data_IF_544518586575
#
_entry.id   IF_544518586575
#
_cell.length_a   1.000
_cell.length_b   1.000
_cell.length_c   1.000
_cell.angle_alpha   90.00
_cell.angle_beta   90.00
_cell.angle_gamma   90.00
#
_symmetry.space_group_name_H-M   'P 1'
#
loop_
_entity.id
_entity.type
_entity.pdbx_description
1 polymer ?
#
# COMPACT_ATOMS: atom_id res chain seq x y z
N UNK A 1 0.72 -53.17 -57.31
CA UNK A 1 0.04 -51.82 -57.95
C UNK A 1 0.71 -50.80 -57.14
N UNK A 2 1.05 -49.89 -57.85
CA UNK A 2 1.36 -48.60 -56.76
C UNK A 2 0.23 -47.88 -56.14
N UNK A 3 0.66 -48.12 -54.75
CA UNK A 3 -0.64 -47.09 -53.83
C UNK A 3 -1.11 -45.52 -54.34
N UNK A 4 -2.15 -44.87 -54.27
CA UNK A 4 -2.57 -44.07 -54.74
C UNK A 4 -1.95 -43.21 -53.73
N UNK A 5 -1.77 -41.90 -54.05
CA UNK A 5 -0.80 -40.84 -53.61
C UNK A 5 -1.92 -40.59 -52.65
N UNK A 6 -0.69 -39.76 -51.42
CA UNK A 6 -1.84 -39.25 -50.15
C UNK A 6 -2.76 -38.23 -50.76
N UNK A 7 -3.91 -38.09 -50.46
CA UNK A 7 -4.76 -37.04 -50.47
C UNK A 7 -4.68 -35.86 -49.21
N UNK A 8 -4.31 -34.34 -49.60
CA UNK A 8 -4.25 -33.75 -48.29
C UNK A 8 -5.52 -32.87 -48.40
N UNK A 9 -5.97 -32.75 -47.26
CA UNK A 9 -7.37 -32.18 -46.90
C UNK A 9 -6.71 -31.00 -46.78
N UNK A 10 -6.09 -30.51 -45.43
CA UNK A 10 -5.77 -29.46 -45.14
C UNK A 10 -3.67 -29.21 -44.67
N UNK A 11 -3.37 -28.15 -44.29
CA UNK A 11 -1.95 -28.12 -44.30
C UNK A 11 -1.87 -29.11 -42.51
N UNK A 12 -1.28 -30.14 -42.86
CA UNK A 12 -0.68 -30.72 -41.81
C UNK A 12 -1.76 -31.89 -41.42
N UNK A 13 -2.79 -32.12 -42.60
CA UNK A 13 -4.13 -33.37 -42.21
C UNK A 13 -4.08 -33.64 -43.97
N UNK A 14 -4.11 -35.32 -43.63
CA UNK A 14 -3.61 -35.74 -45.09
C UNK A 14 -4.42 -37.55 -44.94
N UNK A 15 -4.55 -37.88 -46.01
CA UNK A 15 -5.20 -39.72 -46.36
C UNK A 15 -4.38 -40.12 -47.04
N UNK A 16 -4.37 -41.25 -46.54
CA UNK A 16 -3.47 -42.55 -47.41
C UNK A 16 -3.34 -43.89 -47.16
N UNK A 17 -2.85 -44.50 -48.76
CA UNK A 17 -3.02 -46.08 -48.71
C UNK A 17 -1.72 -46.59 -47.97
N UNK A 18 -2.24 -47.32 -46.74
CA UNK A 18 -1.16 -48.42 -46.25
C UNK A 18 -1.16 -49.75 -47.02
N UNK A 19 0.21 -50.30 -47.79
CA UNK A 19 0.59 -51.33 -48.20
C UNK A 19 -0.41 -52.92 -47.26
N UNK A 20 -1.27 -53.46 -48.05
CA UNK A 20 -1.93 -54.40 -47.32
C UNK A 20 -3.20 -54.47 -46.45
N UNK A 21 -3.20 -52.93 -46.15
CA UNK A 21 -4.80 -52.68 -45.56
C UNK A 21 -5.91 -52.24 -46.84
N UNK A 22 -6.90 -52.50 -46.17
CA UNK A 22 -8.22 -52.34 -47.02
C UNK A 22 -8.32 -50.80 -46.88
N UNK A 23 -8.43 -50.43 -45.80
CA UNK A 23 -8.25 -49.28 -45.09
C UNK A 23 -7.71 -48.18 -45.50
N UNK A 24 -7.78 -46.89 -45.56
CA UNK A 24 -7.28 -45.51 -45.43
C UNK A 24 -6.58 -45.22 -44.26
N UNK A 25 -5.69 -44.01 -43.65
CA UNK A 25 -4.87 -43.85 -42.87
C UNK A 25 -5.27 -42.24 -42.69
N UNK A 26 -5.20 -41.69 -41.62
CA UNK A 26 -5.37 -40.30 -41.54
C UNK A 26 -3.82 -39.63 -40.39
N UNK A 27 -3.29 -38.98 -41.28
CA UNK A 27 -1.97 -38.03 -40.28
C UNK A 27 -2.25 -36.73 -40.57
N UNK A 28 -2.23 -36.61 -39.04
CA UNK A 28 -1.99 -35.01 -38.65
C UNK A 28 -0.73 -34.90 -38.03
N UNK A 29 -0.31 -34.00 -38.58
CA UNK A 29 0.99 -33.11 -37.79
C UNK A 29 1.19 -32.64 -36.24
N UNK A 30 0.95 -33.16 -35.32
CA UNK A 30 1.30 -32.51 -34.22
C UNK A 30 2.27 -31.62 -33.94
N UNK A 31 1.83 -30.53 -33.75
CA UNK A 31 2.78 -29.39 -34.00
C UNK A 31 4.28 -29.17 -32.63
N UNK A 32 3.28 -29.53 -30.98
CA UNK A 32 4.36 -29.97 -30.22
C UNK A 32 5.24 -31.21 -29.78
N UNK A 33 4.67 -31.92 -30.47
CA UNK A 33 6.02 -33.14 -30.50
C UNK A 33 6.93 -33.49 -31.63
N UNK A 34 6.60 -32.49 -32.94
CA UNK A 34 6.94 -32.64 -33.90
C UNK A 34 7.03 -33.45 -34.66
N UNK A 35 6.09 -34.47 -34.83
CA UNK A 35 5.78 -35.66 -35.22
C UNK A 35 4.45 -35.91 -36.16
N UNK A 36 3.49 -37.09 -36.94
CA UNK A 36 2.68 -37.06 -37.18
C UNK A 36 2.11 -38.28 -36.47
N UNK A 37 0.96 -37.71 -36.01
CA UNK A 37 0.13 -38.82 -35.19
C UNK A 37 -0.91 -39.65 -36.27
N UNK A 38 -0.75 -41.01 -36.55
CA UNK A 38 -1.03 -41.87 -37.83
C UNK A 38 -2.33 -42.98 -37.41
N UNK A 39 -3.56 -42.81 -37.48
CA UNK A 39 -4.95 -43.41 -37.18
C UNK A 39 -5.20 -43.93 -38.11
N UNK A 40 -5.81 -44.83 -38.10
CA UNK A 40 -6.63 -46.10 -39.30
C UNK A 40 -7.79 -45.26 -39.18
N UNK A 41 -8.86 -44.79 -40.50
CA UNK A 41 -10.32 -44.55 -40.17
C UNK A 41 -11.19 -45.31 -40.58
N UNK A 42 -10.53 -46.60 -40.79
CA UNK A 42 -11.49 -47.90 -40.40
C UNK A 42 -12.74 -47.84 -41.97
N UNK A 43 -12.06 -46.87 -42.88
CA UNK A 43 -13.17 -46.56 -44.19
C UNK A 43 -12.17 -46.99 -45.27
N UNK A 44 -12.91 -48.13 -46.22
CA UNK A 44 -11.82 -48.73 -47.33
C UNK A 44 -12.30 -47.07 -48.35
N UNK A 45 -13.45 -46.34 -48.46
CA UNK A 45 -13.88 -45.64 -49.54
C UNK A 45 -13.06 -44.15 -49.25
N UNK A 46 -12.31 -43.31 -50.10
CA UNK A 46 -11.55 -42.12 -49.70
C UNK A 46 -12.29 -41.15 -49.32
N UNK A 47 -13.80 -40.83 -49.52
CA UNK A 47 -14.68 -39.86 -49.37
C UNK A 47 -14.90 -40.12 -47.68
N UNK A 48 -15.27 -41.11 -47.67
CA UNK A 48 -16.03 -41.49 -46.07
C UNK A 48 -14.62 -41.04 -45.39
N UNK A 49 -13.45 -41.61 -45.71
CA UNK A 49 -11.98 -41.62 -45.05
C UNK A 49 -11.95 -40.16 -45.17
N UNK A 50 -12.32 -39.52 -45.31
CA UNK A 50 -11.81 -37.77 -45.75
C UNK A 50 -13.21 -37.18 -44.63
N UNK A 51 -14.01 -37.69 -44.11
CA UNK A 51 -15.18 -37.06 -43.82
C UNK A 51 -14.38 -37.37 -41.97
N UNK A 52 -14.12 -39.02 -41.97
CA UNK A 52 -13.40 -39.15 -40.63
C UNK A 52 -12.33 -38.72 -40.11
N UNK A 53 -11.64 -38.43 -41.24
CA UNK A 53 -10.06 -37.32 -40.82
C UNK A 53 -10.51 -36.00 -40.60
N UNK A 54 -10.96 -35.28 -41.18
CA UNK A 54 -11.82 -33.96 -40.79
C UNK A 54 -12.82 -34.09 -39.42
N UNK A 55 -13.40 -35.03 -39.03
CA UNK A 55 -13.81 -34.92 -37.20
C UNK A 55 -12.55 -35.48 -36.51
N UNK A 56 -12.06 -36.23 -36.74
CA UNK A 56 -10.42 -36.77 -36.11
C UNK A 56 -9.64 -35.55 -35.94
N UNK A 57 -9.57 -34.69 -36.99
CA UNK A 57 -8.90 -33.14 -36.60
C UNK A 57 -9.16 -32.03 -36.26
N UNK A 58 -10.73 -32.43 -35.98
CA UNK A 58 -11.49 -30.98 -35.43
C UNK A 58 -11.76 -31.76 -34.05
N UNK A 59 -11.55 -32.93 -33.55
CA UNK A 59 -11.44 -33.27 -31.88
C UNK A 59 -9.94 -33.41 -31.22
N UNK A 60 -9.14 -33.23 -32.21
CA UNK A 60 -7.71 -33.71 -32.39
C UNK A 60 -7.53 -31.88 -31.61
N UNK A 61 -7.95 -30.36 -32.36
CA UNK A 61 -8.36 -29.15 -32.25
C UNK A 61 -8.85 -29.17 -31.31
N UNK A 62 -9.88 -29.56 -30.64
CA UNK A 62 -10.59 -29.62 -29.96
C UNK A 62 -10.58 -30.20 -28.16
N UNK A 63 -9.54 -31.27 -29.03
CA UNK A 63 -9.13 -32.23 -27.56
C UNK A 63 -7.25 -31.74 -27.27
N UNK A 64 -6.93 -30.50 -28.03
CA UNK A 64 -5.62 -30.02 -27.82
C UNK A 64 -5.81 -29.79 -26.60
N UNK A 65 -4.80 -30.03 -26.00
CA UNK A 65 -4.33 -29.94 -24.09
C UNK A 65 -4.47 -28.17 -24.27
N UNK A 66 -5.69 -27.49 -24.04
CA UNK A 66 -5.44 -26.55 -23.49
C UNK A 66 -4.35 -25.78 -23.28
N UNK A 67 -3.42 -24.71 -23.45
CA UNK A 67 -2.51 -24.41 -22.51
C UNK A 67 -2.73 -24.44 -21.48
N UNK A 68 -2.65 -25.20 -20.30
CA UNK A 68 -2.84 -24.90 -18.42
C UNK A 68 -2.91 -23.27 -18.57
N UNK A 69 -3.40 -22.81 -18.89
CA UNK A 69 -3.47 -21.74 -18.52
C UNK A 69 -3.97 -21.65 -16.88
N UNK A 70 -3.15 -21.04 -16.27
CA UNK A 70 -3.14 -21.34 -14.73
C UNK A 70 -4.41 -20.27 -14.15
N UNK A 71 -5.43 -20.49 -13.69
CA UNK A 71 -6.65 -19.92 -13.11
C UNK A 71 -6.41 -19.96 -12.07
N UNK A 72 -5.43 -20.31 -11.50
CA UNK A 72 -5.10 -19.78 -9.98
C UNK A 72 -5.15 -18.50 -9.52
N UNK A 73 -5.37 -18.30 -8.11
CA UNK A 73 -5.40 -17.32 -7.62
C UNK A 73 -4.05 -16.69 -7.49
N UNK A 74 -3.44 -17.65 -6.97
CA UNK A 74 -1.76 -17.30 -7.24
C UNK A 74 -1.00 -16.67 -8.17
N UNK A 75 -1.22 -17.29 -9.26
CA UNK A 75 -1.26 -16.02 -10.46
C UNK A 75 -1.41 -14.83 -10.54
N UNK A 76 -2.84 -15.12 -10.62
CA UNK A 76 -3.04 -13.36 -10.96
C UNK A 76 -2.71 -12.83 -9.63
N UNK A 77 -2.37 -13.05 -8.63
CA UNK A 77 -1.71 -12.36 -7.24
C UNK A 77 -0.44 -11.79 -8.00
N UNK A 78 0.42 -13.27 -8.40
CA UNK A 78 2.00 -12.48 -8.57
C UNK A 78 1.87 -11.82 -10.07
N UNK A 79 0.78 -11.76 -10.88
CA UNK A 79 1.19 -9.94 -11.80
C UNK A 79 0.30 -9.23 -11.43
N UNK A 80 -0.55 -9.13 -10.23
CA UNK A 80 -0.96 -8.17 -9.72
C UNK A 80 0.34 -7.25 -8.78
N UNK A 81 1.31 -7.80 -8.23
CA UNK A 81 1.60 -7.57 -7.57
C UNK A 81 3.36 -7.02 -8.83
N UNK A 82 3.78 -8.05 -9.27
CA UNK A 82 4.39 -6.72 -10.81
C UNK A 82 4.04 -5.93 -11.13
N UNK A 83 2.29 -5.78 -11.47
CA UNK A 83 2.09 -4.66 -11.79
C UNK A 83 2.16 -3.50 -11.17
N UNK A 84 1.85 -3.53 -9.83
CA UNK A 84 2.09 -2.94 -8.76
C UNK A 84 3.57 -1.92 -8.69
N UNK A 85 4.62 -3.17 -8.88
CA UNK A 85 5.99 -2.74 -8.73
C UNK A 85 6.06 -1.59 -9.82
N UNK A 86 5.81 -2.31 -11.34
CA UNK A 86 6.08 -1.62 -12.50
C UNK A 86 5.24 0.00 -12.17
N UNK A 87 3.70 0.33 -11.74
CA UNK A 87 3.45 1.26 -11.41
C UNK A 87 4.45 2.07 -10.48
N UNK A 88 5.31 1.42 -9.14
CA UNK A 88 5.99 1.91 -8.57
C UNK A 88 7.04 2.43 -9.07
N UNK A 89 7.99 2.12 -10.15
CA UNK A 89 8.73 2.65 -10.56
C UNK A 89 8.90 3.87 -11.51
N UNK A 90 7.13 3.91 -12.39
CA UNK A 90 6.80 4.62 -13.28
C UNK A 90 7.05 6.21 -12.54
N UNK A 91 6.67 5.92 -11.18
CA UNK A 91 6.36 6.86 -10.06
C UNK A 91 4.48 7.28 -9.90
N UNK A 92 3.35 6.37 -10.71
CA UNK A 92 2.55 6.48 -10.65
C UNK A 92 1.75 6.03 -9.13
N UNK A 93 2.63 5.50 -8.46
CA UNK A 93 2.30 4.68 -6.91
C UNK A 93 3.34 4.66 -6.60
N UNK A 94 2.93 5.07 -4.78
CA UNK A 94 3.57 5.15 -4.03
C UNK A 94 4.34 4.27 -3.28
N UNK A 95 5.55 3.66 -2.85
CA UNK A 95 6.21 2.60 -2.31
C UNK A 95 5.63 2.05 -1.23
N UNK A 96 4.70 2.54 -0.23
CA UNK A 96 4.04 2.17 0.42
C UNK A 96 2.81 1.52 0.42
N UNK A 97 2.14 1.56 -1.17
CA UNK A 97 0.85 1.33 -1.66
C UNK A 97 1.07 -0.27 -1.94
N UNK A 98 2.48 -0.23 -2.51
CA UNK A 98 3.22 -2.07 -2.94
C UNK A 98 3.65 -2.49 -1.63
N UNK A 99 3.98 -1.95 -0.33
CA UNK A 99 4.27 -2.76 0.67
C UNK A 99 3.08 -3.09 1.34
N UNK A 100 1.65 -2.55 0.97
CA UNK A 100 0.66 -2.63 1.44
C UNK A 100 -0.17 -3.73 0.80
N UNK A 101 0.09 -3.57 -0.45
CA UNK A 101 -0.12 -4.85 -1.08
C UNK A 101 -0.15 -5.96 -0.91
N UNK A 102 1.96 -6.31 -0.99
CA UNK A 102 2.23 -7.58 -0.84
C UNK A 102 2.12 -7.84 0.49
N UNK A 103 1.75 -7.10 1.53
CA UNK A 103 1.63 -7.39 3.11
C UNK A 103 0.14 -8.17 2.74
N UNK A 104 -0.85 -7.91 2.31
CA UNK A 104 -2.43 -8.08 2.17
C UNK A 104 -2.25 -9.33 1.39
N UNK A 105 -1.51 -10.06 0.55
CA UNK A 105 -1.39 -11.28 -0.52
C UNK A 105 -0.80 -11.90 -0.16
N UNK A 106 1.00 -11.68 0.36
CA UNK A 106 1.93 -12.39 1.11
C UNK A 106 2.02 -12.98 2.88
N UNK A 107 0.88 -12.22 3.51
CA UNK A 107 1.13 -12.57 4.99
C UNK A 107 1.02 -13.96 4.82
N UNK A 108 2.07 -15.09 5.75
CA UNK A 108 1.98 -16.21 6.24
C UNK A 108 1.00 -16.65 6.98
N UNK A 109 0.00 -15.75 8.12
CA UNK A 109 -0.81 -16.39 8.33
C UNK A 109 -2.38 -16.24 8.07
N UNK A 110 -2.20 -14.82 7.70
CA UNK A 110 -3.58 -14.90 7.38
C UNK A 110 -3.99 -14.06 6.10
N UNK A 111 -2.49 -14.32 4.83
CA UNK A 111 -2.79 -13.31 3.94
C UNK A 111 -3.94 -13.92 2.99
N UNK A 112 -3.90 -13.77 1.60
CA UNK A 112 -4.93 -13.79 0.76
C UNK A 112 -4.03 -15.20 -0.39
N UNK A 113 -3.12 -15.39 -0.28
CA UNK A 113 -2.37 -16.19 -0.99
C UNK A 113 -2.67 -17.35 -0.06
N UNK A 114 -2.27 -17.34 1.37
CA UNK A 114 -2.20 -18.46 2.06
C UNK A 114 -4.25 -18.93 1.75
N UNK A 115 -4.66 -18.48 2.05
CA UNK A 115 -5.78 -18.89 2.01
C UNK A 115 -6.75 -19.20 0.47
N UNK A 116 -6.29 -18.34 -0.33
CA UNK A 116 -6.86 -18.53 -1.70
C UNK A 116 -5.90 -19.15 -2.82
N UNK A 117 -4.62 -19.19 -2.96
CA UNK A 117 -3.32 -19.45 -3.68
C UNK A 117 -3.99 -20.67 -5.16
N UNK A 118 -4.78 -21.68 -4.19
CA UNK A 118 -4.99 -22.82 -5.09
C UNK A 118 -6.19 -22.67 -5.86
N UNK A 119 -6.64 -21.91 -5.22
CA UNK A 119 -8.39 -21.46 -5.97
C UNK A 119 -8.50 -20.97 -7.25
N UNK A 120 -9.04 -21.66 -8.17
CA UNK A 120 -9.21 -21.19 -9.43
C UNK A 120 -9.97 -19.85 -9.32
N UNK A 121 -9.77 -18.96 -9.65
CA UNK A 121 -10.86 -17.37 -9.77
C UNK A 121 -11.79 -17.37 -9.95
N UNK A 122 -12.28 -18.44 -11.19
CA UNK A 122 -13.71 -18.81 -11.72
C UNK A 122 -14.78 -19.05 -11.20
N UNK A 123 -14.14 -19.67 -9.68
CA UNK A 123 -14.95 -20.44 -8.64
C UNK A 123 -15.54 -19.27 -7.35
N UNK A 124 -14.19 -18.24 -7.49
CA UNK A 124 -14.56 -17.04 -6.27
C UNK A 124 -15.73 -15.91 -6.48
N UNK A 125 -16.93 -16.38 -5.62
CA UNK A 125 -17.57 -15.59 -5.34
C UNK A 125 -18.07 -14.80 -4.16
N UNK A 126 -18.55 -13.81 -3.63
CA UNK A 126 -18.57 -12.76 -2.67
C UNK A 126 -18.91 -13.73 -1.30
N UNK A 127 -19.46 -14.65 -0.95
CA UNK A 127 -19.43 -15.35 0.05
C UNK A 127 -17.92 -16.03 0.59
N UNK A 128 -17.25 -16.15 -0.33
CA UNK A 128 -15.89 -16.71 -0.02
C UNK A 128 -15.06 -15.80 0.04
N UNK A 129 -15.22 -14.34 -0.17
CA UNK A 129 -14.80 -13.39 0.42
C UNK A 129 -14.97 -13.57 1.34
N UNK A 130 -15.98 -13.68 2.11
CA UNK A 130 -17.08 -13.33 3.76
C UNK A 130 -16.57 -14.47 4.94
N UNK A 131 -16.19 -15.45 3.97
CA UNK A 131 -15.46 -16.34 4.74
C UNK A 131 -14.38 -16.51 5.23
N UNK A 132 -13.70 -15.70 4.23
CA UNK A 132 -12.18 -15.38 4.40
C UNK A 132 -11.72 -14.34 5.54
N UNK A 133 -12.71 -13.56 5.29
CA UNK A 133 -12.94 -12.40 6.76
C UNK A 133 -13.20 -13.02 7.90
N UNK A 134 -14.17 -14.15 7.81
CA UNK A 134 -14.47 -14.59 9.12
C UNK A 134 -13.29 -15.83 9.50
N UNK A 135 -12.32 -16.25 8.61
CA UNK A 135 -11.14 -16.66 8.62
C UNK A 135 -10.59 -16.29 9.58
N UNK A 136 -10.21 -14.93 8.70
CA UNK A 136 -8.91 -13.66 9.67
C UNK A 136 -9.17 -13.04 10.97
N UNK A 137 -10.57 -13.20 11.06
CA UNK A 137 -11.11 -12.42 12.22
C UNK A 137 -10.90 -13.63 13.17
N UNK A 138 -10.65 -14.89 12.97
CA UNK A 138 -10.80 -15.89 14.26
C UNK A 138 -8.74 -15.82 14.72
N UNK A 139 -7.94 -15.23 13.83
CA UNK A 139 -6.44 -15.26 13.77
C UNK A 139 -6.16 -14.11 14.02
N UNK A 140 -7.13 -12.80 13.68
CA UNK A 140 -6.68 -11.58 14.04
C UNK A 140 -7.73 -10.94 14.69
N UNK A 141 -8.40 -11.06 15.59
CA UNK A 141 -10.28 -10.19 16.28
C UNK A 141 -10.46 -8.60 16.03
N UNK A 142 -8.51 -8.05 16.54
CA UNK A 142 -8.14 -6.89 16.49
C UNK A 142 -8.00 -6.45 15.21
N UNK A 143 -8.22 -6.76 14.09
CA UNK A 143 -7.57 -5.88 12.48
C UNK A 143 -8.69 -5.41 12.00
N UNK A 144 -7.95 -4.02 12.46
CA UNK A 144 -8.66 -2.70 11.65
C UNK A 144 -9.46 -2.61 10.39
N UNK A 145 -10.66 -2.13 10.37
CA UNK A 145 -11.33 -2.06 9.58
C UNK A 145 -10.64 -1.46 8.71
N UNK A 146 -9.34 -0.48 8.04
CA UNK A 146 -8.40 -0.10 7.25
C UNK A 146 -8.02 -1.13 6.92
N UNK A 147 -7.36 -2.74 7.99
CA UNK A 147 -6.54 -3.12 6.68
C UNK A 147 -7.46 -4.34 6.14
N UNK A 148 -8.79 -4.56 6.91
CA UNK A 148 -10.14 -5.48 6.39
C UNK A 148 -9.96 -4.52 4.93
N UNK A 149 -10.17 -3.33 4.74
CA UNK A 149 -10.25 -2.85 3.55
C UNK A 149 -9.78 -3.15 2.29
N UNK A 150 -7.81 -2.99 3.22
CA UNK A 150 -6.80 -3.09 1.81
C UNK A 150 -6.40 -4.33 1.50
N UNK A 151 -7.19 -5.57 2.25
CA UNK A 151 -7.43 -6.77 1.75
C UNK A 151 -8.56 -7.28 0.92
N UNK A 152 -9.68 -6.15 0.94
CA UNK A 152 -10.60 -6.31 0.05
C UNK A 152 -9.93 -5.80 -1.54
N UNK A 153 -9.55 -4.76 -1.14
CA UNK A 153 -9.01 -3.84 -2.02
C UNK A 153 -7.85 -5.03 -3.31
N UNK A 154 -6.86 -5.67 -2.31
CA UNK A 154 -6.03 -6.42 -3.24
C UNK A 154 -6.48 -7.65 -3.57
N UNK A 155 -7.52 -8.28 -2.84
CA UNK A 155 -8.50 -9.15 -3.47
C UNK A 155 -9.39 -9.12 -4.88
N UNK A 156 -9.62 -7.72 -4.91
CA UNK A 156 -10.84 -7.33 -5.89
C UNK A 156 -9.81 -6.83 -7.65
N UNK A 157 -8.41 -6.46 -6.86
CA UNK A 157 -7.21 -6.23 -8.13
C UNK A 157 -6.53 -7.32 -8.65
N UNK A 158 -6.65 -8.50 -7.84
CA UNK A 158 -6.02 -9.55 -8.04
C UNK A 158 -7.30 -10.42 -9.74
N UNK A 159 -8.70 -10.64 -9.40
CA UNK A 159 -9.77 -10.59 -9.93
C UNK A 159 -10.05 -9.91 -11.10
N UNK A 160 -9.59 -8.36 -10.50
CA UNK A 160 -9.43 -7.45 -11.58
C UNK A 160 -9.19 -7.73 -13.12
N UNK A 161 -7.50 -8.47 -12.70
CA UNK A 161 -6.33 -8.71 -13.67
C UNK A 161 -6.82 -10.24 -14.75
N UNK A 162 -7.61 -11.11 -13.63
CA UNK A 162 -8.22 -12.45 -14.15
C UNK A 162 -9.63 -12.03 -15.28
N UNK A 163 -10.25 -10.74 -15.09
CA UNK A 163 -11.76 -10.13 -15.83
C UNK A 163 -10.80 -9.62 -16.94
N UNK A 164 -9.50 -8.23 -16.89
CA UNK A 164 -8.91 -7.75 -18.10
C UNK A 164 -8.50 -8.72 -18.55
N UNK A 165 -8.15 -10.05 -18.62
CA UNK A 165 -7.50 -11.10 -19.59
C UNK A 165 -8.78 -12.01 -19.97
N UNK A 166 -9.90 -12.01 -19.54
CA UNK A 166 -10.97 -12.47 -20.25
C UNK A 166 -11.29 -14.02 -19.38
N UNK A 167 -10.97 -14.26 -18.25
CA UNK A 167 -10.73 -15.39 -17.56
C UNK A 167 -11.89 -15.66 -16.56
N UNK A 168 -12.53 -14.69 -16.02
CA UNK A 168 -13.79 -14.04 -15.63
C UNK A 168 -14.72 -13.08 -16.15
N UNK A 169 -15.95 -12.96 -16.09
CA UNK A 169 -17.05 -12.16 -16.99
C UNK A 169 -16.91 -10.92 -15.83
N UNK A 170 -17.16 -10.71 -14.39
CA UNK A 170 -17.74 -10.18 -13.51
C UNK A 170 -16.78 -10.10 -12.04
N UNK A 171 -16.94 -9.22 -11.63
CA UNK A 171 -16.31 -9.13 -10.20
C UNK A 171 -17.24 -9.25 -9.04
N UNK A 172 -16.75 -10.33 -7.67
CA UNK A 172 -17.91 -10.40 -6.82
C UNK A 172 -17.67 -9.12 -6.59
N UNK A 173 -19.30 -8.85 -5.93
CA UNK A 173 -19.42 -8.00 -4.84
C UNK A 173 -18.30 -7.98 -3.43
N UNK A 174 -17.87 -6.96 -3.10
CA UNK A 174 -16.79 -7.46 -1.81
C UNK A 174 -17.41 -6.23 -0.84
N UNK A 175 -18.46 -6.60 0.65
CA UNK A 175 -18.78 -5.14 1.32
C UNK A 175 -17.06 -4.85 1.91
N UNK A 176 -17.73 -3.20 1.88
CA UNK A 176 -17.00 -2.81 2.63
C UNK A 176 -16.95 -2.65 4.37
N UNK A 177 -15.94 -3.33 5.17
CA UNK A 177 -15.93 -3.19 6.54
C UNK A 177 -16.16 -1.36 6.61
N UNK A 178 -17.78 -1.20 7.34
CA UNK A 178 -17.84 0.44 8.01
C UNK A 178 -16.81 0.64 9.23
N UNK A 179 -16.17 1.70 8.99
CA UNK A 179 -14.96 2.14 9.64
C UNK A 179 -16.04 2.43 10.49
N UNK A 180 -15.99 2.32 12.19
CA UNK A 180 -16.38 3.66 13.08
C UNK A 180 -15.89 4.41 13.67
N UNK A 181 -16.38 5.43 14.03
CA UNK A 181 -15.44 6.43 14.33
C UNK A 181 -14.83 6.15 15.29
N UNK A 182 -13.22 6.93 14.71
CA UNK A 182 -12.19 6.59 15.07
C UNK A 182 -11.37 7.29 15.37
N UNK A 183 -12.13 8.68 17.06
CA UNK A 183 -11.14 9.63 17.17
C UNK A 183 -9.97 9.47 17.37
N UNK A 184 -9.35 10.44 16.62
CA UNK A 184 -7.72 10.13 16.48
C UNK A 184 -7.28 10.91 18.14
N UNK A 185 -5.77 10.18 18.38
CA UNK A 185 -5.46 11.02 20.04
C UNK A 185 -4.47 12.29 19.98
N UNK A 186 -4.80 13.03 20.44
CA UNK A 186 -4.46 13.87 20.91
C UNK A 186 -3.75 14.56 22.59
N UNK A 187 -2.69 15.16 22.37
CA UNK A 187 -2.54 15.32 23.97
C UNK A 187 -3.47 16.43 24.26
N UNK A 188 -3.98 16.40 25.46
CA UNK A 188 -5.08 16.83 25.73
C UNK A 188 -4.56 18.31 26.10
N UNK A 189 -5.03 19.42 25.91
CA UNK A 189 -4.58 20.46 26.96
C UNK A 189 -5.52 21.81 27.38
N UNK A 190 -5.11 22.85 28.50
CA UNK A 190 -5.74 23.68 28.99
C UNK A 190 -6.70 24.66 27.50
N UNK A 191 -7.21 24.77 27.18
CA UNK A 191 -9.10 24.86 28.40
C UNK A 191 -9.68 24.03 28.19
N UNK A 192 -9.30 22.50 27.34
CA UNK A 192 -10.04 21.05 27.18
C UNK A 192 -10.20 20.65 28.29
N UNK A 193 -8.97 20.56 29.24
CA UNK A 193 -8.79 20.04 30.57
C UNK A 193 -8.52 20.79 31.74
N UNK A 194 -8.38 20.45 32.97
CA UNK A 194 -7.50 20.79 33.82
C UNK A 194 -6.53 21.07 33.98
N UNK A 195 -5.93 22.35 34.02
CA UNK A 195 -4.37 22.07 34.13
C UNK A 195 -3.31 20.68 35.28
N UNK A 196 -4.25 20.04 35.70
CA UNK A 196 -3.08 18.81 36.53
C UNK A 196 -3.55 17.69 35.53
N UNK A 197 -4.30 17.92 34.56
CA UNK A 197 -4.70 17.20 33.49
C UNK A 197 -4.44 17.14 32.26
N UNK A 198 -3.34 18.62 32.11
CA UNK A 198 -3.00 19.32 30.71
C UNK A 198 -1.64 18.09 30.41
N UNK A 199 -1.96 17.16 29.17
CA UNK A 199 -0.75 16.26 29.09
C UNK A 199 0.08 16.54 28.28
N UNK A 200 -0.16 18.05 27.14
CA UNK A 200 0.85 18.54 26.37
C UNK A 200 1.59 19.43 27.19
N UNK A 201 1.33 19.90 28.12
CA UNK A 201 1.97 20.85 29.55
C UNK A 201 2.83 19.80 30.30
N UNK A 202 2.54 18.56 30.89
CA UNK A 202 3.06 17.46 31.21
C UNK A 202 4.69 16.80 30.06
N UNK A 203 3.93 16.56 28.54
CA UNK A 203 4.54 15.88 28.37
C UNK A 203 6.11 16.67 27.71
N UNK A 204 5.80 18.20 27.32
CA UNK A 204 7.04 19.67 26.88
C UNK A 204 7.73 19.74 28.13
N UNK A 205 7.17 20.00 29.50
CA UNK A 205 7.91 20.16 30.69
C UNK A 205 8.36 18.90 30.92
N UNK A 206 8.29 17.61 30.71
CA UNK A 206 8.95 16.23 31.01
C UNK A 206 10.10 16.00 29.71
N UNK A 207 9.75 16.63 28.94
CA UNK A 207 10.82 16.42 27.65
C UNK A 207 12.03 17.36 28.05
N UNK A 208 11.70 18.71 28.15
CA UNK A 208 12.66 19.49 28.48
C UNK A 208 13.52 19.04 30.29
N UNK A 209 12.83 18.76 30.96
CA UNK A 209 13.49 18.11 32.53
C UNK A 209 14.47 16.29 32.00
N UNK A 210 14.20 16.29 30.91
CA UNK A 210 14.93 15.08 30.47
C UNK A 210 16.31 15.43 29.92
N UNK A 211 16.44 16.54 28.94
CA UNK A 211 17.47 16.79 28.72
C UNK A 211 18.82 16.97 29.65
N UNK A 212 19.59 15.90 29.27
CA UNK A 212 21.27 15.69 29.53
C UNK A 212 20.44 14.76 31.31
N UNK A 213 20.14 13.89 31.15
CA UNK A 213 19.94 13.07 32.18
C UNK A 213 19.82 11.37 31.73
N UNK A 214 20.27 11.29 30.69
CA UNK A 214 20.93 10.06 29.76
C UNK A 214 20.08 9.07 29.89
N UNK A 215 18.54 10.05 29.01
CA UNK A 215 17.79 9.12 28.67
C UNK A 215 18.10 8.64 27.21
N UNK A 216 18.45 7.90 26.76
CA UNK A 216 18.71 7.71 25.31
C UNK A 216 17.79 6.12 25.27
N UNK A 217 18.25 5.77 23.19
CA UNK A 217 17.59 4.93 22.35
C UNK A 217 18.92 4.71 21.77
N UNK A 218 19.53 3.11 22.32
CA UNK A 218 21.11 3.39 21.12
C UNK A 218 21.90 4.02 20.97
N UNK A 219 21.42 4.92 22.50
CA UNK A 219 23.13 6.25 22.12
C UNK A 219 22.54 7.59 21.17
N UNK A 220 21.30 7.71 21.03
CA UNK A 220 20.33 8.62 20.81
C UNK A 220 19.68 9.45 21.70
N UNK A 221 20.01 10.63 22.40
CA UNK A 221 19.50 10.96 23.67
C UNK A 221 18.32 12.27 23.56
N UNK A 222 17.36 12.18 24.75
CA UNK A 222 16.95 13.30 25.01
C UNK A 222 17.56 14.82 24.73
N UNK A 223 17.09 15.62 23.47
CA UNK A 223 18.47 16.46 23.40
C UNK A 223 17.28 17.90 23.32
N UNK A 224 17.81 19.42 22.98
CA UNK A 224 16.92 20.31 22.59
C UNK A 224 16.55 19.81 21.01
N UNK A 225 16.96 19.52 20.48
CA UNK A 225 16.55 19.25 18.93
C UNK A 225 15.29 18.61 18.88
N UNK A 226 15.17 17.33 19.63
CA UNK A 226 13.92 16.35 19.92
C UNK A 226 12.98 17.27 20.53
N UNK A 227 13.11 18.37 21.67
CA UNK A 227 12.39 19.35 22.07
C UNK A 227 11.49 20.49 20.94
N UNK A 228 12.36 21.18 20.16
CA UNK A 228 12.64 22.05 19.25
C UNK A 228 11.62 21.14 18.00
N UNK A 229 11.72 19.81 17.50
CA UNK A 229 11.30 19.13 17.06
C UNK A 229 9.35 19.26 17.12
N UNK A 230 9.30 18.72 18.53
CA UNK A 230 8.26 18.36 19.07
C UNK A 230 7.50 19.82 19.08
N UNK A 231 7.63 21.16 19.65
CA UNK A 231 7.70 22.47 19.68
C UNK A 231 6.96 22.55 17.76
N UNK A 232 8.11 22.26 17.14
CA UNK A 232 7.72 22.45 15.56
C UNK A 232 6.56 21.97 15.13
N UNK A 233 6.43 20.21 15.19
CA UNK A 233 5.34 19.90 15.02
C UNK A 233 4.14 20.66 15.17
N UNK A 234 3.82 21.06 16.64
CA UNK A 234 2.65 21.60 17.30
C UNK A 234 2.34 23.08 16.54
N UNK A 235 3.21 23.45 16.37
CA UNK A 235 3.29 24.94 15.78
C UNK A 235 2.80 24.98 13.79
N UNK A 236 3.07 23.87 13.63
CA UNK A 236 4.07 23.44 11.72
C UNK A 236 2.73 23.53 10.71
N UNK A 237 1.74 22.13 11.79
CA UNK A 237 0.93 21.43 10.73
C UNK A 237 1.45 20.40 10.17
N UNK A 238 2.99 20.22 9.99
CA UNK A 238 3.58 19.50 9.23
C UNK A 238 3.16 17.74 9.50
N UNK A 239 3.19 17.03 8.48
CA UNK A 239 3.38 15.66 9.40
C UNK A 239 5.03 15.03 9.52
N UNK A 240 4.88 14.14 10.83
CA UNK A 240 5.86 13.42 11.02
C UNK A 240 6.05 12.82 9.82
N UNK A 241 6.90 12.65 8.93
CA UNK A 241 7.01 11.93 8.10
C UNK A 241 8.61 12.04 7.34
N UNK A 242 8.91 11.23 7.07
CA UNK A 242 10.15 11.69 5.72
C UNK A 242 10.20 12.37 4.58
N UNK A 243 8.90 12.66 3.83
CA UNK A 243 8.35 13.29 2.49
C UNK A 243 7.71 14.43 3.45
N UNK A 244 7.45 14.78 4.53
CA UNK A 244 7.33 16.00 5.15
C UNK A 244 8.16 16.27 6.21
N UNK A 245 8.39 16.51 7.73
CA UNK A 245 9.02 16.91 8.66
C UNK A 245 10.20 16.96 8.27
N UNK A 246 10.70 15.84 7.74
CA UNK A 246 12.52 15.01 8.13
C UNK A 246 12.78 15.70 6.77
N UNK A 247 11.91 16.06 5.61
CA UNK A 247 12.59 16.27 4.19
C UNK A 247 12.83 17.85 4.27
N UNK A 248 12.47 18.78 5.39
CA UNK A 248 12.46 20.25 5.04
C UNK A 248 13.66 20.80 5.47
N UNK A 249 14.12 21.60 4.53
CA UNK A 249 15.51 22.27 4.49
C UNK A 249 15.67 23.60 4.79
N UNK A 250 16.39 24.38 5.10
CA UNK A 250 16.59 25.73 5.45
C UNK A 250 15.64 26.65 4.29
N UNK A 251 16.22 26.28 2.91
CA UNK A 251 15.75 26.68 1.64
C UNK A 251 14.18 26.82 1.53
N UNK A 252 13.03 25.96 2.57
CA UNK A 252 11.88 25.54 2.37
C UNK A 252 11.10 26.19 3.50
N UNK A 253 12.01 26.96 4.01
CA UNK A 253 11.54 28.07 5.49
C UNK A 253 11.79 29.13 4.87
N UNK A 254 10.60 30.09 4.95
CA UNK A 254 10.78 31.37 4.75
C UNK A 254 9.67 31.79 5.87
N UNK A 255 10.49 33.26 6.23
CA UNK A 255 9.63 34.28 7.55
C UNK A 255 8.94 35.18 6.87
N UNK A 256 7.47 35.16 7.44
CA UNK A 256 6.51 36.16 7.17
C UNK A 256 6.42 37.29 8.26
N UNK A 257 6.40 38.67 8.07
CA UNK A 257 6.14 39.34 8.86
C UNK A 257 5.18 39.82 9.60
N UNK A 258 4.23 39.76 8.79
CA UNK A 258 2.88 40.29 8.92
C UNK A 258 1.33 38.86 8.82
N UNK A 259 1.10 38.63 9.33
CA UNK A 259 1.63 38.06 11.05
C UNK A 259 2.84 37.70 11.02
N UNK A 260 3.76 37.49 11.79
CA UNK A 260 4.97 36.97 12.18
C UNK A 260 4.94 35.23 12.15
N UNK A 261 5.15 34.83 11.18
CA UNK A 261 5.15 33.06 11.03
C UNK A 261 6.08 32.72 10.27
N UNK A 262 6.04 31.36 9.84
CA UNK A 262 6.93 30.39 9.38
C UNK A 262 5.69 30.45 7.59
N UNK A 263 6.29 30.08 6.37
CA UNK A 263 6.06 29.23 5.68
C UNK A 263 7.02 28.50 5.16
N UNK A 264 6.08 27.02 5.20
CA UNK A 264 6.88 25.82 5.34
C UNK A 264 6.59 25.16 4.02
N UNK A 265 7.59 25.32 3.09
CA UNK A 265 7.07 24.40 1.57
C UNK A 265 7.66 23.17 1.89
N UNK A 266 6.14 22.63 1.48
CA UNK A 266 5.71 21.02 1.40
C UNK A 266 6.08 20.81 0.26
N UNK A 267 7.47 19.87 0.01
CA UNK A 267 7.37 19.60 -1.51
C UNK A 267 6.34 18.10 -2.03
N UNK A 268 6.83 17.32 -0.86
CA UNK A 268 6.37 15.86 -1.27
C UNK A 268 5.36 14.98 -0.39
N UNK A 269 4.74 15.86 -0.33
CA UNK A 269 3.46 15.75 0.82
C UNK A 269 2.60 14.77 0.19
N UNK A 270 1.98 13.81 1.38
CA UNK A 270 0.85 12.63 0.49
C UNK A 270 -0.24 13.48 -0.18
N UNK A 271 -0.73 14.72 -0.41
CA UNK A 271 -1.66 15.35 -0.84
C UNK A 271 -1.21 16.63 -1.84
N UNK A 272 0.24 16.12 -2.49
CA UNK A 272 1.30 17.31 -3.19
C UNK A 272 2.03 18.33 -2.47
N UNK A 273 2.06 19.03 -3.08
CA UNK A 273 3.14 20.09 -3.10
C UNK A 273 1.67 21.51 -2.20
N UNK A 274 2.22 21.99 -1.34
CA UNK A 274 1.80 23.01 -0.20
C UNK A 274 2.92 23.44 0.55
N UNK A 275 2.46 25.37 0.67
CA UNK A 275 2.96 26.04 1.72
C UNK A 275 2.03 25.78 3.10
N UNK A 276 2.63 25.42 3.90
CA UNK A 276 2.26 25.35 5.40
C UNK A 276 2.37 26.89 5.91
N UNK A 277 1.61 27.17 6.41
CA UNK A 277 1.42 28.55 7.32
C UNK A 277 1.90 27.90 8.70
N UNK A 278 2.44 28.51 9.19
CA UNK A 278 2.92 28.06 10.91
C UNK A 278 1.93 28.99 12.55
N UNK A 279 2.08 28.67 13.12
CA UNK A 279 2.08 29.08 14.48
C UNK A 279 2.55 30.44 14.49
N UNK A 280 2.59 31.69 15.09
CA UNK A 280 3.82 32.59 15.55
C UNK A 280 5.08 32.05 16.29
N UNK A 281 4.84 31.01 17.10
CA UNK A 281 5.63 30.56 18.35
C UNK A 281 6.62 29.68 17.17
N UNK A 282 6.16 29.10 16.02
CA UNK A 282 7.29 28.04 14.90
C UNK A 282 8.42 29.15 14.63
N UNK A 283 8.19 30.51 14.61
CA UNK A 283 9.43 31.07 14.51
C UNK A 283 10.34 31.28 15.16
N UNK A 284 10.48 31.38 17.01
CA UNK A 284 11.86 31.10 17.79
C UNK A 284 11.91 29.76 17.92
N UNK A 285 11.08 28.71 17.62
CA UNK A 285 11.81 27.17 17.34
C UNK A 285 12.88 27.21 16.37
N UNK A 286 12.19 28.08 15.15
CA UNK A 286 13.24 28.06 13.85
C UNK A 286 14.81 28.89 14.24
N UNK A 287 14.45 30.03 14.94
CA UNK A 287 15.54 30.87 15.28
C UNK A 287 17.02 30.25 16.19
N UNK A 288 15.99 29.06 17.13
CA UNK A 288 16.60 28.53 18.36
C UNK A 288 17.63 27.18 17.31
N UNK A 289 16.69 26.49 16.10
CA UNK A 289 17.73 25.83 15.41
C UNK A 289 18.72 26.04 14.78
N UNK A 290 18.15 27.42 14.24
CA UNK A 290 19.61 27.84 13.54
C UNK A 290 20.92 28.61 14.04
N UNK A 291 20.57 28.23 15.40
CA UNK A 291 21.24 29.13 16.50
C UNK A 291 22.75 27.59 17.01
N UNK A 292 21.62 26.48 16.93
CA UNK A 292 22.46 25.53 16.99
C UNK A 292 23.08 25.33 15.99
N UNK A 293 22.98 25.75 14.69
CA UNK A 293 23.64 24.58 13.45
C UNK A 293 23.70 26.45 12.85
N UNK A 294 25.09 27.05 13.87
CA UNK A 294 25.30 28.36 12.78
C UNK A 294 26.27 28.31 11.42
N UNK A 295 26.56 27.36 10.76
CA UNK A 295 26.88 26.87 9.93
C UNK A 295 25.87 26.07 8.73
N UNK A 296 24.68 26.44 8.71
CA UNK A 296 23.95 25.69 7.72
C UNK A 296 23.82 26.51 6.73
N UNK A 297 23.79 25.38 6.01
CA UNK A 297 23.62 25.74 4.45
C UNK A 297 21.63 26.12 4.37
N UNK A 298 21.53 26.81 3.20
CA UNK A 298 19.75 26.55 2.35
C UNK A 298 19.71 25.19 2.24
N UNK A 299 20.49 24.16 1.75
CA UNK A 299 20.33 22.97 1.49
C UNK A 299 20.11 21.43 2.82
N UNK A 300 21.01 22.18 3.76
CA UNK A 300 20.85 21.37 5.31
C UNK A 300 19.54 21.39 5.71
N UNK A 301 18.97 19.90 6.11
CA UNK A 301 17.98 20.18 6.67
C UNK A 301 17.82 20.30 8.25
N UNK A 302 16.42 21.16 8.07
CA UNK A 302 16.23 21.80 9.78
C UNK A 302 16.67 21.07 10.62
N UNK A 303 16.52 19.62 10.79
CA UNK A 303 16.68 18.36 11.98
C UNK A 303 17.78 17.63 11.79
N UNK A 304 18.33 17.16 12.32
CA UNK A 304 19.23 16.09 12.53
C UNK A 304 20.21 16.49 11.41
N UNK A 305 20.83 17.18 10.73
CA UNK A 305 21.42 18.04 9.50
C UNK A 305 22.63 16.89 9.33
N UNK A 306 22.84 16.48 10.43
CA UNK A 306 24.12 15.25 10.18
C UNK A 306 24.09 13.75 9.57
N UNK A 307 22.58 13.44 9.11
CA UNK A 307 22.03 12.22 9.13
C UNK A 307 21.75 12.35 7.37
N UNK A 308 22.13 11.94 6.44
CA UNK A 308 21.32 12.07 5.26
C UNK A 308 20.33 10.92 5.11
N UNK A 309 20.30 9.68 5.93
CA UNK A 309 19.34 8.54 6.00
C UNK A 309 18.30 9.25 6.81
N UNK A 310 17.18 9.51 5.94
CA UNK A 310 16.14 10.57 6.73
C UNK A 310 15.02 9.52 7.28
N UNK A 311 15.07 7.89 6.74
CA UNK A 311 14.23 7.39 7.25
C UNK A 311 15.25 6.49 8.83
N UNK A 312 16.29 6.69 8.82
CA UNK A 312 16.79 6.19 10.05
C UNK A 312 16.33 7.10 11.28
N UNK A 313 16.18 8.39 10.98
CA UNK A 313 15.75 9.28 11.62
C UNK A 313 14.70 9.12 12.02
N UNK A 314 13.95 9.25 11.29
CA UNK A 314 12.54 9.09 11.15
C UNK A 314 12.23 8.37 12.46
N UNK A 315 12.97 6.51 12.70
CA UNK A 315 12.83 5.66 12.61
C UNK A 315 13.21 5.96 14.79
N UNK A 316 14.25 6.47 14.55
CA UNK A 316 14.97 6.04 15.78
C UNK A 316 14.40 7.78 16.84
N UNK A 317 13.42 8.92 16.13
CA UNK A 317 13.07 10.08 16.96
C UNK A 317 11.92 9.81 17.41
N UNK A 318 10.99 8.78 16.76
CA UNK A 318 9.66 7.25 16.86
C UNK A 318 10.39 7.34 18.29
N UNK A 319 11.63 6.19 18.19
CA UNK A 319 11.44 5.23 19.51
C UNK A 319 11.61 6.09 20.33
N UNK A 320 12.53 7.15 20.24
CA UNK A 320 13.06 8.24 21.48
C UNK A 320 11.53 8.98 21.87
N UNK A 321 10.59 9.47 21.07
CA UNK A 321 9.57 9.85 21.72
C UNK A 321 8.79 8.66 22.66
N UNK A 322 8.95 7.37 22.02
CA UNK A 322 7.66 6.32 22.69
C UNK A 322 8.68 6.42 24.17
N UNK A 323 10.11 6.12 24.29
CA UNK A 323 10.74 6.23 25.97
C UNK A 323 10.57 7.53 26.54
N UNK A 324 10.21 8.16 25.78
CA UNK A 324 9.75 9.79 26.57
C UNK A 324 8.68 9.63 27.46
N UNK A 325 7.46 8.42 26.38
CA UNK A 325 5.92 8.66 26.43
C UNK A 325 5.78 7.80 27.36
N UNK A 326 6.77 6.74 27.39
CA UNK A 326 7.03 5.75 28.37
C UNK A 326 7.30 6.05 30.09
N UNK A 327 8.61 7.10 30.05
CA UNK A 327 8.82 7.31 31.58
C UNK A 327 7.54 8.42 32.13
N UNK A 328 6.79 9.33 30.77
CA UNK A 328 5.80 9.98 31.70
C UNK A 328 4.94 9.76 31.83
N UNK A 329 4.39 8.38 31.58
CA UNK A 329 3.07 7.56 31.92
C UNK A 329 1.75 8.13 30.52
N UNK A 330 2.57 8.70 29.24
CA UNK A 330 1.59 9.30 28.53
C UNK A 330 1.56 8.29 27.00
N UNK A 331 1.88 7.21 27.21
CA UNK A 331 1.53 6.22 26.05
C UNK A 331 0.47 6.40 25.94
N UNK A 332 -0.72 6.38 26.19
CA UNK A 332 -2.13 5.94 25.73
C UNK A 332 -3.22 7.54 25.97
N UNK A 333 -4.17 7.64 25.38
CA UNK A 333 -4.76 8.69 25.83
C UNK A 333 -5.58 8.29 26.61
N UNK A 334 -6.34 8.89 27.61
CA UNK A 334 -6.84 8.49 28.92
C UNK A 334 -8.69 8.22 28.30
N UNK A 335 -8.96 9.11 27.18
CA UNK A 335 -10.40 8.77 26.97
C UNK A 335 -10.42 7.67 25.75
N UNK A 336 -9.78 7.54 24.70
CA UNK A 336 -9.72 6.96 23.52
C UNK A 336 -8.89 5.54 23.78
N UNK A 337 -8.10 5.17 25.15
CA UNK A 337 -7.12 4.37 25.15
C UNK A 337 -5.92 4.30 23.99
N UNK A 338 -6.09 5.02 23.12
CA UNK A 338 -4.86 4.84 21.71
C UNK A 338 -4.00 4.97 22.29
N UNK A 339 -2.58 4.44 21.39
CA UNK A 339 -1.40 5.07 21.42
C UNK A 339 -0.84 6.41 20.92
N UNK A 340 -0.55 7.45 21.89
CA UNK A 340 0.07 8.67 21.54
C UNK A 340 1.48 8.23 20.04
N UNK A 341 1.46 9.08 19.77
CA UNK A 341 2.68 8.58 18.71
C UNK A 341 3.16 10.22 18.12
N UNK A 342 4.06 10.63 17.68
CA UNK A 342 4.58 12.09 16.65
C UNK A 342 3.34 12.53 15.84
N UNK A 343 2.65 11.90 15.31
CA UNK A 343 1.22 12.40 14.53
C UNK A 343 0.32 12.70 15.94
N UNK A 344 0.28 12.51 17.54
CA UNK A 344 -0.49 13.06 18.44
C UNK A 344 -0.74 14.19 18.47
N UNK A 345 0.91 14.94 18.08
CA UNK A 345 1.70 16.31 18.24
C UNK A 345 1.12 17.31 16.91
N UNK A 346 0.74 16.45 15.93
CA UNK A 346 -0.18 17.35 14.93
C UNK A 346 -1.51 17.11 15.17
N UNK A 347 -2.41 16.55 15.93
CA UNK A 347 -3.62 16.84 16.35
C UNK A 347 -3.68 17.40 17.64
N UNK A 348 -2.79 17.62 18.08
CA UNK A 348 -3.24 18.52 19.11
C UNK A 348 -2.85 19.98 18.44
N UNK A 349 -2.28 19.86 17.24
CA UNK A 349 -2.04 21.75 16.67
C UNK A 349 -3.20 22.05 15.97
N UNK A 350 -4.06 20.81 15.44
CA UNK A 350 -4.95 21.34 14.64
C UNK A 350 -6.52 21.35 15.86
N UNK A 351 -6.44 20.59 16.95
CA UNK A 351 -7.10 21.22 17.62
C UNK A 351 -7.10 22.88 18.64
N UNK A 352 -5.56 22.88 19.10
CA UNK A 352 -5.68 23.58 19.86
C UNK A 352 -6.00 25.12 18.47
N UNK A 353 -5.58 25.21 17.32
CA UNK A 353 -6.02 26.29 16.44
C UNK A 353 -7.35 26.28 16.39
N UNK A 354 -8.13 25.32 16.41
CA UNK A 354 -9.50 25.46 16.64
C UNK A 354 -10.15 26.41 17.85
N UNK A 355 -9.69 25.65 19.24
CA UNK A 355 -9.91 26.01 20.48
C UNK A 355 -9.76 27.64 20.92
N UNK A 356 -8.48 27.43 20.45
CA UNK A 356 -8.10 29.13 20.41
C UNK A 356 -8.32 30.38 19.95
N UNK A 357 -8.97 29.51 18.56
CA UNK A 357 -9.74 30.56 17.35
C UNK A 357 -10.84 31.21 18.10
N UNK A 358 -11.46 30.44 19.25
CA UNK A 358 -13.11 29.95 19.52
C UNK A 358 -13.68 30.83 18.02
N UNK A 359 -13.38 29.66 17.40
CA UNK A 359 -14.45 29.68 16.20
C UNK A 359 -14.12 30.56 15.13
N UNK A 360 -13.51 31.39 15.03
CA UNK A 360 -13.21 32.18 13.90
C UNK A 360 -12.22 31.29 12.91
N UNK A 361 -11.47 30.56 13.52
CA UNK A 361 -10.25 29.83 11.68
C UNK A 361 -11.83 28.93 10.72
N UNK A 362 -11.90 29.61 9.74
CA UNK A 362 -12.29 28.59 8.59
C UNK A 362 -11.40 27.45 8.57
N UNK A 363 -12.55 26.47 8.75
CA UNK A 363 -11.66 24.82 8.59
C UNK A 363 -11.17 24.43 7.71
N UNK A 364 -11.90 25.36 6.43
CA UNK A 364 -11.38 24.40 5.27
C UNK A 364 -9.78 24.97 4.78
N UNK A 365 -9.89 26.20 5.42
CA UNK A 365 -8.08 27.16 5.11
C UNK A 365 -7.10 25.90 6.24
N UNK A 366 -7.63 26.08 7.65
CA UNK A 366 -7.35 24.91 8.14
C UNK A 366 -6.54 23.95 7.52
N UNK A 367 -7.70 22.86 6.89
CA UNK A 367 -7.33 21.33 6.69
C UNK A 367 -6.53 21.13 5.18
N UNK A 368 -6.56 22.67 4.56
CA UNK A 368 -6.02 23.30 3.23
C UNK A 368 -4.31 23.10 3.71
N UNK A 369 -4.82 23.83 5.03
CA UNK A 369 -3.34 24.24 5.28
C UNK A 369 -2.42 23.19 5.68
N UNK A 370 -3.11 22.24 6.66
CA UNK A 370 -2.80 20.76 7.45
C UNK A 370 -2.50 19.92 6.15
N UNK A 371 -3.07 20.10 5.01
CA UNK A 371 -2.69 18.77 3.53
C UNK A 371 -4.05 18.10 4.07
N UNK A 372 -4.84 18.12 5.10
CA UNK A 372 -5.74 17.09 5.33
C UNK A 372 -7.38 17.49 4.91
N UNK A 373 -8.58 16.51 4.75
CA UNK A 373 -9.91 16.73 4.59
C UNK A 373 -10.67 17.53 5.91
N UNK A 374 -11.19 18.29 5.60
CA UNK A 374 -12.41 18.82 6.87
C UNK A 374 -12.56 17.58 7.31
N UNK A 375 -13.03 16.13 7.01
CA UNK A 375 -13.93 14.93 7.44
C UNK A 375 -12.76 14.21 8.32
N UNK A 376 -11.79 14.69 9.08
CA UNK A 376 -10.55 14.20 9.53
C UNK A 376 -10.28 14.68 11.05
#
# INVERSE_FOLDING_TARGET
>A
KSLPAAIKIYKGLSIYRVNGSMNWYVRIWDSKKKKYLVKSTGCDNAVQAREVAQELGLSLLRNAPQVETNHTFKHFALKMLNKANLEVQRGDKSKGYNHSLKFAVQNADWGLLDYFGDTDVRKLKTHNYETFLNHVARKRPDLSASTKNTLMAAFRNVLKIARDEGVIDYLPETPRTKQRDNPRPFFRFHPLVSKDEDAYQMLMKGVKDMIGKDVDVRGFEVDEELYDLMLFLTHSFVRPTMTELYAIKHSDVTIADDPKRLIVTVRNGKTGYRGANTMPAAVSVYERIKERHPNHSSEDYIFYPEYDNRQTISAMVQRLFKKVLDELGLERDVFTEKKHTLYSLRHTAICMRIVNSEGQVNIYNLAKNAGTSVNQ
#
